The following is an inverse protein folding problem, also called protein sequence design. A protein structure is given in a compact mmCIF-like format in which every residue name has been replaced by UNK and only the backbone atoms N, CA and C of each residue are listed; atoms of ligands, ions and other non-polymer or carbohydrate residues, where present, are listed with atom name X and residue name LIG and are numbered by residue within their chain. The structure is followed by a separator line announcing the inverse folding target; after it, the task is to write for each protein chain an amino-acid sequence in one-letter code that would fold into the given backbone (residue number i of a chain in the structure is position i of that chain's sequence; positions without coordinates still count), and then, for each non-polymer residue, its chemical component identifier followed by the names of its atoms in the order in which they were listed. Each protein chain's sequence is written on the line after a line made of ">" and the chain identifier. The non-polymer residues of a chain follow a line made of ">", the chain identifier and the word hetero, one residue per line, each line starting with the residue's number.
data_IF_253720989906
#
_entry.id   IF_253720989906
#
_cell.length_a   1.000
_cell.length_b   1.000
_cell.length_c   1.000
_cell.angle_alpha   90.00
_cell.angle_beta   90.00
_cell.angle_gamma   90.00
#
_symmetry.space_group_name_H-M   'P 1'
#
loop_
_entity.id
_entity.type
_entity.pdbx_description
1 polymer ?
#
# COMPACT_ATOMS: atom_id res chain seq x y z
N UNK A 1 -20.47 7.43 15.76
CA UNK A 1 -21.18 8.35 15.26
C UNK A 1 -22.09 7.98 13.83
N UNK A 2 -23.04 7.86 13.61
CA UNK A 2 -23.25 7.56 12.18
C UNK A 2 -23.71 8.02 11.22
N UNK A 3 -23.74 8.28 9.89
CA UNK A 3 -24.40 9.24 9.18
C UNK A 3 -25.07 8.84 7.99
N UNK A 4 -26.57 9.08 7.45
CA UNK A 4 -27.44 8.96 6.79
C UNK A 4 -27.16 9.92 6.26
N UNK A 5 -27.22 9.57 4.75
CA UNK A 5 -27.62 10.71 3.40
C UNK A 5 -28.37 10.05 2.32
N UNK A 6 -29.43 10.54 2.17
CA UNK A 6 -31.09 10.15 1.11
C UNK A 6 -30.72 10.76 0.18
N UNK A 7 -30.15 10.71 -1.34
CA UNK A 7 -30.67 11.46 -2.53
C UNK A 7 -31.76 11.51 -3.31
N UNK A 8 -32.25 12.42 -3.95
CA UNK A 8 -33.34 12.39 -4.71
C UNK A 8 -33.24 11.56 -6.11
N UNK A 9 -32.36 11.13 -6.37
CA UNK A 9 -32.11 10.16 -7.27
C UNK A 9 -31.77 8.60 -7.21
N UNK A 10 -32.46 7.87 -5.84
CA UNK A 10 -32.09 7.49 -5.35
C UNK A 10 -31.08 6.60 -4.58
N UNK A 11 -29.63 7.43 -4.81
CA UNK A 11 -28.74 7.42 -4.09
C UNK A 11 -28.75 7.34 -2.57
N UNK A 12 -28.63 5.92 -1.72
CA UNK A 12 -28.46 5.87 -0.22
C UNK A 12 -26.71 5.63 0.39
N UNK A 13 -26.51 6.36 1.16
CA UNK A 13 -24.82 6.23 1.87
C UNK A 13 -25.38 6.22 3.59
N UNK A 14 -24.40 5.50 3.96
CA UNK A 14 -24.49 4.99 5.37
C UNK A 14 -23.32 4.86 5.77
N UNK A 15 -22.75 5.71 6.53
CA UNK A 15 -21.49 6.13 7.15
C UNK A 15 -21.29 5.88 8.79
N UNK A 16 -20.62 4.70 9.18
CA UNK A 16 -20.23 4.60 10.60
C UNK A 16 -18.85 4.88 10.63
N UNK A 17 -19.09 5.45 11.92
CA UNK A 17 -17.45 5.47 12.36
C UNK A 17 -18.12 5.22 13.68
N UNK A 18 -16.57 4.34 14.15
CA UNK A 18 -16.30 3.49 15.50
C UNK A 18 -15.15 4.69 15.71
N UNK A 19 -14.83 4.79 17.25
CA UNK A 19 -13.89 4.76 17.95
C UNK A 19 -14.05 3.88 18.87
N UNK A 20 -13.13 2.40 18.24
CA UNK A 20 -12.76 1.22 19.33
C UNK A 20 -11.39 0.67 19.41
N UNK A 21 -11.07 0.50 20.44
CA UNK A 21 -9.40 0.09 20.90
C UNK A 21 -9.62 -1.33 20.59
N UNK A 22 -10.58 -2.13 20.80
CA UNK A 22 -10.86 -3.10 21.19
C UNK A 22 -11.03 -4.73 20.26
N UNK A 23 -11.00 -5.34 19.73
CA UNK A 23 -11.02 -6.74 18.79
C UNK A 23 -12.55 -6.95 18.74
N UNK A 24 -13.36 -6.93 19.89
CA UNK A 24 -14.51 -7.42 20.22
C UNK A 24 -15.77 -6.12 19.76
N UNK A 25 -15.05 -4.96 19.22
CA UNK A 25 -15.91 -3.80 19.01
C UNK A 25 -16.11 -4.22 17.61
N UNK A 26 -15.25 -4.64 16.50
CA UNK A 26 -15.22 -4.99 15.61
C UNK A 26 -16.52 -5.54 15.35
N UNK A 27 -16.26 -7.07 15.56
CA UNK A 27 -16.87 -7.85 15.68
C UNK A 27 -18.92 -7.14 15.77
N UNK A 28 -18.82 -6.64 16.78
CA UNK A 28 -19.85 -5.45 17.16
C UNK A 28 -20.44 -4.98 16.09
N UNK A 29 -19.49 -3.91 15.45
CA UNK A 29 -19.50 -3.40 14.29
C UNK A 29 -19.84 -4.22 12.60
N UNK A 30 -19.35 -5.46 12.55
CA UNK A 30 -19.37 -6.06 11.79
C UNK A 30 -21.14 -6.67 11.86
N UNK A 31 -21.70 -6.70 13.10
CA UNK A 31 -22.90 -7.48 13.10
C UNK A 31 -23.66 -5.86 12.52
N UNK A 32 -23.95 -5.40 12.86
CA UNK A 32 -24.32 -3.87 12.99
C UNK A 32 -24.96 -3.73 11.39
N UNK A 33 -23.47 -3.47 11.03
CA UNK A 33 -23.36 -3.44 9.11
C UNK A 33 -24.17 -4.31 8.38
N UNK A 34 -23.95 -5.64 9.05
CA UNK A 34 -24.93 -7.02 8.56
C UNK A 34 -25.99 -6.47 8.60
N UNK A 35 -26.42 -6.26 9.66
CA UNK A 35 -28.23 -6.40 9.75
C UNK A 35 -28.58 -4.94 9.16
N UNK A 36 -27.72 -4.17 8.95
CA UNK A 36 -28.50 -2.56 8.21
C UNK A 36 -27.90 -2.92 7.06
N UNK A 37 -27.39 -3.66 6.01
CA UNK A 37 -27.14 -4.23 4.76
C UNK A 37 -28.52 -5.07 4.31
N UNK A 38 -28.68 -6.12 5.35
CA UNK A 38 -30.52 -7.05 5.34
C UNK A 38 -31.41 -5.80 5.06
N UNK A 39 -31.48 -5.01 5.99
CA UNK A 39 -32.60 -4.34 6.26
C UNK A 39 -32.91 -3.38 5.03
N UNK A 40 -31.77 -2.62 4.16
CA UNK A 40 -31.61 -1.80 3.34
C UNK A 40 -31.76 -3.35 1.91
N UNK A 41 -31.87 -4.28 1.64
CA UNK A 41 -31.92 -5.15 0.92
C UNK A 41 -33.46 -5.25 0.98
N UNK A 42 -34.22 -5.37 2.08
CA UNK A 42 -35.14 -5.55 2.12
C UNK A 42 -36.24 -4.61 2.07
N UNK A 43 -36.17 -3.41 2.47
CA UNK A 43 -36.70 -1.70 2.17
C UNK A 43 -36.91 -1.69 0.66
N UNK A 44 -35.62 -1.82 -0.15
CA UNK A 44 -35.71 -1.49 -1.53
C UNK A 44 -36.17 -2.19 -2.59
N UNK A 45 -37.46 -3.17 -2.24
CA UNK A 45 -38.41 -3.92 -2.93
C UNK A 45 -38.45 -4.38 -4.51
N UNK A 46 -37.13 -5.17 -4.46
CA UNK A 46 -36.51 -5.38 -6.28
C UNK A 46 -36.46 -3.90 -7.15
N UNK A 47 -36.21 -3.00 -6.69
CA UNK A 47 -36.01 -1.78 -7.61
C UNK A 47 -34.51 -1.37 -6.99
N UNK A 48 -33.54 -2.11 -6.38
CA UNK A 48 -32.47 -1.84 -5.88
C UNK A 48 -31.98 -2.32 -7.19
N UNK A 49 -30.91 -1.21 -8.01
CA UNK A 49 -29.78 -1.93 -9.09
C UNK A 49 -28.79 -1.84 -7.92
N UNK A 50 -27.86 -1.72 -6.87
CA UNK A 50 -26.73 -2.58 -6.56
C UNK A 50 -26.31 -2.01 -5.19
N UNK A 51 -26.38 -2.70 -3.83
CA UNK A 51 -25.75 -2.46 -2.53
C UNK A 51 -24.03 -2.70 -2.57
N UNK A 52 -23.24 -1.61 -2.33
CA UNK A 52 -21.57 -1.90 -1.84
C UNK A 52 -21.81 -1.48 -0.55
N UNK A 53 -21.22 -2.90 -0.13
CA UNK A 53 -20.03 -2.27 1.16
C UNK A 53 -18.53 -2.17 0.66
N UNK A 54 -17.62 -0.95 1.39
CA UNK A 54 -16.45 -0.52 1.40
C UNK A 54 -15.86 -1.09 2.44
N UNK A 55 -14.24 -2.18 2.49
CA UNK A 55 -13.63 -1.83 3.70
C UNK A 55 -13.91 -0.65 4.51
N UNK A 56 -13.46 -0.82 5.95
CA UNK A 56 -13.46 0.46 6.94
C UNK A 56 -12.34 0.91 6.37
N UNK A 57 -12.24 2.48 6.78
CA UNK A 57 -10.47 3.00 7.05
C UNK A 57 -10.52 2.78 8.10
N UNK A 58 -9.25 2.62 9.03
CA UNK A 58 -8.57 2.71 10.18
C UNK A 58 -7.80 3.68 10.21
N UNK A 59 -7.91 4.23 11.27
CA UNK A 59 -6.84 5.35 11.49
C UNK A 59 -6.06 5.79 13.25
N UNK A 60 -5.03 6.73 13.25
CA UNK A 60 -4.79 6.27 14.71
C UNK A 60 -4.25 5.13 15.21
N UNK A 61 -4.02 3.94 14.51
CA UNK A 61 -3.01 2.77 14.73
C UNK A 61 -1.87 3.07 14.94
N UNK A 62 -0.81 2.75 15.91
CA UNK A 62 0.32 2.47 16.02
C UNK A 62 1.37 2.59 14.75
N UNK A 63 0.73 2.34 13.93
CA UNK A 63 1.23 1.83 12.09
C UNK A 63 1.13 2.19 11.26
N UNK A 64 1.16 3.23 10.64
CA UNK A 64 -0.02 3.77 8.95
C UNK A 64 0.35 2.74 8.32
N UNK A 65 -0.78 2.11 7.68
CA UNK A 65 -1.30 1.34 7.02
C UNK A 65 -2.09 1.83 5.40
N UNK A 66 -1.94 2.98 5.40
CA UNK A 66 -2.82 3.68 4.78
C UNK A 66 -1.41 4.41 3.74
N UNK A 67 -0.93 4.10 2.20
CA UNK A 67 0.21 5.05 1.85
C UNK A 67 -0.83 5.59 0.49
N UNK A 68 -0.38 6.97 0.06
CA UNK A 68 -0.91 6.69 -1.42
C UNK A 68 -0.41 6.42 -2.41
N UNK A 69 -0.58 5.92 -4.11
CA UNK A 69 0.17 6.03 -4.84
C UNK A 69 0.00 7.20 -5.54
N UNK A 70 1.61 7.17 -6.45
CA UNK A 70 1.87 8.34 -7.44
C UNK A 70 0.29 9.09 -7.80
N UNK A 71 -0.63 8.30 -8.47
CA UNK A 71 -1.72 9.09 -8.82
C UNK A 71 -3.19 8.97 -7.85
N UNK A 72 -2.90 9.30 -6.21
CA UNK A 72 -3.41 9.61 -5.05
C UNK A 72 -4.69 8.53 -5.00
N UNK A 73 -4.52 7.29 -5.01
CA UNK A 73 -4.89 5.98 -4.99
C UNK A 73 -4.70 5.77 -3.17
N UNK A 74 -5.73 5.10 -2.68
CA UNK A 74 -5.58 5.44 -1.47
C UNK A 74 -5.26 3.22 -1.57
N UNK A 75 -3.88 3.13 -1.00
CA UNK A 75 -3.68 1.39 -0.94
C UNK A 75 -3.60 1.29 0.43
N UNK A 76 -4.02 -0.08 0.90
CA UNK A 76 -3.90 -0.67 2.13
C UNK A 76 -2.98 -1.79 1.85
N UNK A 77 -1.64 -1.55 3.04
CA UNK A 77 -0.46 -2.57 3.17
C UNK A 77 -0.45 -3.32 4.15
N UNK A 78 -0.44 -4.87 4.30
CA UNK A 78 -0.30 -5.44 5.49
C UNK A 78 1.23 -5.61 6.48
N UNK A 79 1.17 -3.93 6.57
CA UNK A 79 2.35 -3.46 7.07
C UNK A 79 2.01 -4.14 8.84
N UNK A 80 3.22 -4.95 9.88
CA UNK A 80 2.99 -5.63 11.13
C UNK A 80 4.05 -4.34 12.14
N UNK A 81 5.40 -4.21 11.49
CA UNK A 81 6.41 -3.66 12.27
C UNK A 81 6.60 -2.36 11.47
N UNK A 82 7.32 -1.29 12.04
CA UNK A 82 7.95 -0.18 11.82
C UNK A 82 9.69 -0.39 12.51
N UNK A 83 10.53 -0.99 11.24
CA UNK A 83 11.73 -1.17 11.55
C UNK A 83 12.84 0.06 11.87
N UNK A 84 12.26 0.69 10.74
CA UNK A 84 13.44 2.61 10.75
C UNK A 84 12.21 3.44 10.46
N UNK A 85 12.37 4.44 11.05
CA UNK A 85 11.84 5.45 10.60
C UNK A 85 12.89 7.49 11.56
N UNK A 86 13.30 7.76 10.49
CA UNK A 86 14.17 9.32 10.43
C UNK A 86 14.02 10.09 9.56
N UNK A 87 14.32 11.25 10.17
CA UNK A 87 14.67 12.56 9.04
C UNK A 87 15.96 12.61 8.53
N UNK A 88 16.77 12.38 7.65
CA UNK A 88 18.20 12.01 6.80
C UNK A 88 18.35 13.94 7.07
N UNK A 89 19.38 14.47 6.57
CA UNK A 89 19.31 15.77 5.80
C UNK A 89 18.72 15.85 4.39
N UNK A 90 18.31 15.00 3.65
CA UNK A 90 17.87 14.90 2.40
C UNK A 90 16.27 14.86 2.40
N UNK A 91 15.88 13.73 2.95
CA UNK A 91 14.64 13.19 3.32
C UNK A 91 14.33 12.19 4.16
N UNK A 92 13.00 12.31 4.78
CA UNK A 92 12.39 11.50 5.39
C UNK A 92 12.73 9.62 4.80
N UNK A 93 13.42 8.51 5.83
CA UNK A 93 13.36 7.47 5.63
C UNK A 93 12.57 6.60 6.27
N UNK A 94 11.88 5.52 6.05
CA UNK A 94 11.16 4.63 6.52
C UNK A 94 11.88 3.40 6.16
N UNK A 95 11.72 2.26 6.71
CA UNK A 95 11.62 0.99 7.06
C UNK A 95 10.58 -0.22 7.30
N UNK A 96 9.55 -0.15 6.53
CA UNK A 96 8.21 -0.61 7.72
C UNK A 96 7.72 -2.67 6.88
N UNK A 97 7.60 -3.49 7.77
CA UNK A 97 7.83 -4.61 7.67
C UNK A 97 6.04 -4.93 6.81
N UNK A 98 6.10 -5.64 5.77
CA UNK A 98 4.79 -6.41 5.27
C UNK A 98 4.97 -7.90 5.04
N UNK A 99 4.02 -8.46 5.42
CA UNK A 99 3.91 -10.05 5.65
C UNK A 99 3.94 -10.55 4.49
N UNK A 100 3.38 -9.92 3.21
CA UNK A 100 3.43 -9.98 1.86
C UNK A 100 4.93 -9.56 1.21
N UNK A 101 5.05 -8.20 1.68
CA UNK A 101 6.07 -7.95 0.83
C UNK A 101 7.54 -8.05 1.14
N UNK A 102 7.51 -8.30 2.62
CA UNK A 102 8.99 -8.33 3.38
C UNK A 102 8.71 -6.54 4.00
N UNK A 103 10.53 -6.25 3.90
CA UNK A 103 10.98 -4.76 4.37
C UNK A 103 10.39 -4.02 3.03
N UNK A 104 9.61 -2.77 3.20
CA UNK A 104 9.37 -1.94 1.93
C UNK A 104 10.33 -0.78 2.69
N UNK A 105 10.72 -0.08 1.92
CA UNK A 105 11.67 1.12 1.64
C UNK A 105 10.45 2.59 1.15
N UNK A 106 10.51 3.54 2.25
CA UNK A 106 9.82 4.74 1.73
C UNK A 106 10.66 5.71 1.98
N UNK A 107 10.45 6.53 1.17
CA UNK A 107 11.42 7.73 0.91
C UNK A 107 10.23 8.98 1.07
N UNK A 108 10.53 10.20 1.88
CA UNK A 108 9.26 11.06 1.99
C UNK A 108 8.08 11.17 1.74
N UNK A 109 7.36 9.42 1.74
CA UNK A 109 6.26 9.31 1.79
C UNK A 109 5.74 8.54 0.77
N UNK A 110 6.95 7.97 -0.10
CA UNK A 110 6.38 7.23 -1.74
C UNK A 110 7.33 6.23 -1.15
N UNK A 111 6.62 5.38 -1.98
CA UNK A 111 6.89 3.87 -1.80
C UNK A 111 7.95 3.75 -2.81
N UNK A 112 9.07 3.06 -2.60
CA UNK A 112 10.18 3.11 -3.28
C UNK A 112 10.78 1.67 -3.81
N UNK A 113 10.65 0.69 -3.18
CA UNK A 113 10.61 -1.12 -2.77
C UNK A 113 10.59 -1.64 -2.53
N UNK A 114 10.10 -3.13 -2.23
CA UNK A 114 10.53 -4.26 -1.44
C UNK A 114 10.88 -5.06 -1.53
N UNK A 115 11.35 -5.85 -0.63
CA UNK A 115 12.29 -7.31 -1.25
C UNK A 115 11.89 -8.01 -1.76
N UNK A 116 10.19 -8.44 -2.19
CA UNK A 116 9.81 -9.14 -3.50
C UNK A 116 9.52 -8.27 -4.87
N UNK A 117 10.41 -7.08 -5.08
CA UNK A 117 10.46 -6.94 -6.32
C UNK A 117 11.58 -6.63 -6.84
N UNK A 118 11.82 -8.02 -7.22
CA UNK A 118 13.21 -8.49 -7.80
C UNK A 118 12.80 -8.37 -9.22
N UNK A 119 11.51 -8.37 -9.66
CA UNK A 119 10.45 -8.38 -11.13
C UNK A 119 11.27 -6.84 -11.67
N UNK A 120 10.74 -6.03 -10.26
CA UNK A 120 11.27 -4.16 -10.99
C UNK A 120 12.80 -4.39 -11.27
N UNK A 121 13.51 -5.01 -10.68
CA UNK A 121 15.07 -4.95 -10.66
C UNK A 121 15.43 -5.38 -11.89
N UNK A 122 15.43 -6.38 -12.35
CA UNK A 122 15.21 -7.47 -13.93
C UNK A 122 14.65 -6.38 -14.71
N UNK A 123 13.47 -5.71 -14.76
CA UNK A 123 12.90 -5.10 -16.03
C UNK A 123 13.71 -3.76 -16.04
N UNK A 124 14.46 -3.13 -15.22
CA UNK A 124 15.04 -2.20 -15.49
C UNK A 124 16.14 -2.24 -15.93
N UNK A 125 17.02 -3.31 -15.53
CA UNK A 125 18.05 -4.06 -16.49
C UNK A 125 18.44 -4.66 -17.93
N UNK A 126 16.54 -4.44 -17.88
CA UNK A 126 16.52 -4.72 -19.32
C UNK A 126 16.29 -6.68 -19.48
N UNK A 127 15.81 -6.57 -18.49
CA UNK A 127 15.21 -8.26 -19.02
C UNK A 127 15.86 -9.42 -19.07
N UNK A 128 17.34 -8.98 -19.21
CA UNK A 128 18.26 -10.27 -19.66
C UNK A 128 18.74 -9.87 -21.13
N UNK A 129 17.51 -9.10 -21.98
CA UNK A 129 18.43 -8.50 -23.39
C UNK A 129 19.59 -7.47 -23.67
N UNK A 130 20.17 -6.98 -22.44
CA UNK A 130 21.34 -6.27 -22.54
C UNK A 130 22.33 -7.31 -22.38
N UNK A 131 23.93 -7.31 -23.00
CA UNK A 131 24.84 -7.63 -22.57
C UNK A 131 25.38 -6.46 -21.79
N UNK A 132 25.82 -6.82 -20.68
CA UNK A 132 26.85 -6.14 -19.24
C UNK A 132 28.08 -6.89 -19.48
N UNK A 133 28.42 -7.92 -19.87
CA UNK A 133 29.84 -8.25 -19.82
C UNK A 133 30.77 -7.64 -20.15
N UNK A 134 31.93 -7.37 -19.20
CA UNK A 134 33.55 -6.74 -19.58
C UNK A 134 32.77 -4.76 -20.26
N UNK A 135 31.33 -4.44 -19.69
CA UNK A 135 31.46 -3.03 -19.82
C UNK A 135 31.61 -2.26 -18.84
N UNK A 136 31.81 -0.64 -19.04
CA UNK A 136 31.62 0.16 -18.08
C UNK A 136 29.90 0.92 -17.61
N UNK A 137 29.60 0.72 -16.53
CA UNK A 137 28.21 0.69 -16.34
C UNK A 137 28.02 2.34 -14.82
N UNK A 138 27.00 2.64 -15.55
CA UNK A 138 26.90 4.09 -14.11
C UNK A 138 25.52 3.85 -13.96
N UNK A 139 25.04 3.80 -13.22
CA UNK A 139 24.11 3.32 -11.93
C UNK A 139 23.88 5.38 -11.19
N UNK A 140 22.72 5.78 -11.98
CA UNK A 140 22.24 6.66 -10.93
C UNK A 140 21.29 6.66 -10.14
N UNK A 141 21.77 7.24 -8.52
CA UNK A 141 20.60 6.71 -7.62
C UNK A 141 20.89 5.39 -6.86
N UNK A 142 19.79 4.48 -7.10
CA UNK A 142 20.13 2.76 -6.21
C UNK A 142 20.22 2.55 -5.08
N UNK A 143 20.20 3.30 -4.74
CA UNK A 143 20.72 3.41 -3.04
C UNK A 143 20.38 2.43 -2.33
N UNK A 144 18.89 1.85 -2.51
CA UNK A 144 18.63 0.45 -2.24
C UNK A 144 19.85 -0.58 -2.41
N UNK A 145 20.62 -0.16 -3.41
CA UNK A 145 21.99 -1.42 -3.91
C UNK A 145 21.24 -2.73 -4.80
N UNK A 146 19.96 -2.59 -5.31
CA UNK A 146 19.10 -4.10 -5.60
C UNK A 146 19.85 -3.79 -7.37
N UNK A 147 20.00 -3.03 -7.55
CA UNK A 147 20.24 -2.49 -9.18
C UNK A 147 21.94 -3.68 -9.02
N UNK A 148 22.42 -2.46 -8.14
CA UNK A 148 24.24 -3.46 -8.00
C UNK A 148 24.24 -4.53 -7.54
N UNK A 149 23.35 -5.46 -6.78
CA UNK A 149 23.84 -6.65 -6.34
C UNK A 149 23.27 -7.53 -7.53
N UNK A 150 22.33 -7.40 -8.62
CA UNK A 150 22.29 -7.91 -9.93
C UNK A 150 23.23 -8.18 -10.91
N UNK A 151 23.56 -6.98 -11.37
CA UNK A 151 24.46 -6.27 -12.47
C UNK A 151 25.98 -7.06 -11.96
N UNK A 152 26.37 -7.02 -10.86
CA UNK A 152 27.60 -7.93 -10.30
C UNK A 152 27.85 -8.91 -10.83
N UNK A 153 26.49 -9.82 -10.69
CA UNK A 153 26.68 -11.30 -11.55
C UNK A 153 26.93 -11.08 -12.87
N UNK A 154 26.43 -10.23 -13.84
CA UNK A 154 26.60 -10.51 -15.46
C UNK A 154 28.01 -9.97 -15.43
N UNK A 155 29.10 -9.74 -14.58
CA UNK A 155 30.96 -9.63 -15.01
C UNK A 155 31.17 -8.19 -15.51
N UNK A 156 30.40 -6.84 -15.24
CA UNK A 156 30.73 -6.16 -15.76
C UNK A 156 32.16 -5.33 -15.88
N UNK A 157 32.94 -4.80 -16.69
CA UNK A 157 34.49 -4.49 -16.20
C UNK A 157 34.33 -3.53 -15.22
N UNK A 158 33.53 -2.45 -14.53
CA UNK A 158 33.65 -1.89 -13.59
C UNK A 158 31.70 -0.87 -13.36
N UNK A 159 31.28 -0.90 -12.24
CA UNK A 159 30.10 -0.14 -12.05
C UNK A 159 30.70 0.80 -11.44
N UNK A 160 29.60 2.12 -11.06
CA UNK A 160 30.10 3.17 -10.58
C UNK A 160 28.67 3.67 -10.28
N UNK A 161 27.87 3.64 -9.00
CA UNK A 161 26.64 4.37 -8.09
C UNK A 161 27.00 5.52 -7.43
N UNK A 162 25.99 6.43 -8.02
CA UNK A 162 26.35 7.95 -7.69
C UNK A 162 25.20 8.28 -7.09
#
# INVERSE_FOLDING_TARGET
>A
FANLRIYPHGLVLLDLQSYDGDAQGKEEIDSILNKVEERMKELSQDSTGRVKRLPPIVRGGAIDRYWPTADGRLVEYDIDEVVYDEDSPYQNIKILHSKQFGNILILSGDVNLAESDLAYTRAIMGSGKEDYTGKDVLILGGGDGGILCEIVKLKPKMVTMV
#
